data_IF_138209333939
#
_entry.id   IF_138209333939
#
_cell.length_a   1.000
_cell.length_b   1.000
_cell.length_c   1.000
_cell.angle_alpha   90.00
_cell.angle_beta   90.00
_cell.angle_gamma   90.00
#
_symmetry.space_group_name_H-M   'P 1'
#
loop_
_entity.id
_entity.type
_entity.pdbx_description
1 polymer ?
#
# COMPACT_ATOMS: atom_id res chain seq x y z
N UNK A 1 3.90 20.79 5.57
CA UNK A 1 3.33 20.31 5.25
C UNK A 1 4.41 20.16 4.47
N UNK A 2 4.76 18.93 3.80
CA UNK A 2 5.70 18.35 3.25
C UNK A 2 4.94 18.01 1.90
N UNK A 3 5.89 18.78 0.84
CA UNK A 3 5.64 19.18 -0.48
C UNK A 3 5.87 17.51 -1.43
N UNK A 4 4.62 17.30 -2.32
CA UNK A 4 5.02 16.37 -2.85
C UNK A 4 7.00 16.07 -3.55
N UNK A 5 7.39 15.03 -3.66
CA UNK A 5 8.43 14.72 -4.19
C UNK A 5 8.14 13.24 -4.95
N UNK A 6 9.56 13.52 -6.14
CA UNK A 6 9.27 12.56 -7.23
C UNK A 6 10.75 11.82 -7.03
N UNK A 7 10.40 10.53 -7.20
CA UNK A 7 11.41 9.37 -6.92
C UNK A 7 12.09 8.81 -8.26
N UNK A 8 12.96 8.78 -8.73
CA UNK A 8 13.35 8.02 -9.78
C UNK A 8 14.44 6.90 -9.99
N UNK A 9 14.26 5.78 -10.58
CA UNK A 9 15.30 4.97 -10.37
C UNK A 9 16.88 5.03 -9.91
N UNK A 10 17.47 6.53 -10.03
CA UNK A 10 18.69 6.89 -9.81
C UNK A 10 19.07 7.41 -8.44
N UNK A 11 18.01 7.61 -7.96
CA UNK A 11 17.52 8.00 -6.06
C UNK A 11 17.78 7.00 -5.42
N UNK A 12 18.39 7.21 -4.42
CA UNK A 12 18.75 6.26 -3.38
C UNK A 12 17.85 5.60 -2.90
N UNK A 13 16.81 6.05 -2.36
CA UNK A 13 15.36 5.75 -1.74
C UNK A 13 14.81 4.97 -3.30
N UNK A 14 15.20 4.82 -4.21
CA UNK A 14 14.66 3.77 -4.90
C UNK A 14 14.52 2.58 -4.74
N UNK A 15 13.23 1.74 -4.14
CA UNK A 15 13.20 0.35 -3.82
C UNK A 15 13.73 -0.75 -5.06
N UNK A 16 14.73 -1.38 -5.13
CA UNK A 16 15.50 -1.46 -5.83
C UNK A 16 14.62 -3.06 -6.40
N UNK A 17 13.83 -3.48 -5.48
CA UNK A 17 13.23 -5.03 -5.81
C UNK A 17 11.36 -4.67 -6.56
N UNK A 18 11.44 -3.27 -7.33
CA UNK A 18 10.42 -3.08 -7.82
C UNK A 18 11.06 -3.54 -9.12
N UNK A 19 12.25 -3.02 -9.65
CA UNK A 19 13.06 -3.91 -10.89
C UNK A 19 12.87 -5.06 -11.14
N UNK A 20 13.35 -6.22 -10.15
CA UNK A 20 13.46 -7.46 -9.58
C UNK A 20 11.83 -8.29 -9.96
N UNK A 21 10.65 -7.69 -9.61
CA UNK A 21 9.75 -8.49 -8.99
C UNK A 21 8.75 -7.96 -10.33
N UNK A 22 8.94 -6.70 -10.96
CA UNK A 22 7.92 -6.30 -11.91
C UNK A 22 8.56 -6.38 -13.51
N UNK A 23 10.03 -6.15 -13.54
CA UNK A 23 10.41 -6.06 -14.89
C UNK A 23 10.10 -4.97 -15.34
N UNK A 24 9.32 -5.36 -16.75
CA UNK A 24 9.00 -4.29 -17.83
C UNK A 24 7.49 -3.27 -17.05
N UNK A 25 6.96 -3.97 -16.30
CA UNK A 25 5.69 -3.39 -15.69
C UNK A 25 6.13 -2.32 -14.56
N UNK A 26 7.75 -2.10 -14.12
CA UNK A 26 8.45 -0.87 -12.96
C UNK A 26 7.90 0.11 -13.49
N UNK A 27 6.79 0.98 -12.77
CA UNK A 27 6.55 2.41 -12.94
C UNK A 27 7.99 3.24 -12.80
N UNK A 28 7.95 4.25 -14.12
CA UNK A 28 8.94 5.02 -14.60
C UNK A 28 9.54 5.78 -13.05
N UNK A 29 8.73 6.18 -12.21
CA UNK A 29 9.19 7.65 -11.47
C UNK A 29 7.95 7.08 -10.36
N UNK A 30 8.03 7.02 -8.91
CA UNK A 30 7.02 7.38 -8.17
C UNK A 30 7.26 8.60 -7.11
N UNK A 31 5.99 8.63 -7.24
CA UNK A 31 5.31 10.36 -6.62
C UNK A 31 4.83 9.66 -5.30
N UNK A 32 5.69 10.90 -3.96
CA UNK A 32 5.41 10.67 -2.37
C UNK A 32 4.67 12.42 -1.81
N UNK A 33 4.34 11.51 -0.95
CA UNK A 33 3.73 12.38 -0.23
C UNK A 33 3.88 12.06 1.30
N UNK A 34 4.88 12.60 2.28
CA UNK A 34 5.53 12.32 3.29
C UNK A 34 6.93 12.13 3.74
N UNK A 35 6.89 11.14 4.57
CA UNK A 35 7.89 10.25 4.96
C UNK A 35 8.52 9.00 4.38
N UNK A 36 9.91 9.46 3.09
CA UNK A 36 10.02 8.14 2.29
C UNK A 36 10.87 7.91 3.21
N UNK A 37 11.74 7.66 4.44
CA UNK A 37 12.37 6.81 5.40
C UNK A 37 11.86 5.98 5.64
N UNK A 38 10.09 5.62 5.40
CA UNK A 38 9.68 4.48 5.47
C UNK A 38 9.53 3.17 4.91
N UNK A 39 9.68 3.55 3.48
CA UNK A 39 10.31 2.87 2.25
C UNK A 39 11.71 1.61 2.80
N UNK A 40 12.44 2.24 3.78
CA UNK A 40 13.29 1.49 4.30
C UNK A 40 12.90 0.18 5.30
N UNK A 41 12.11 0.55 6.13
CA UNK A 41 11.53 -0.15 7.15
C UNK A 41 10.85 -1.65 6.35
N UNK A 42 11.12 -2.50 6.72
CA UNK A 42 10.17 -4.05 6.72
C UNK A 42 8.91 -3.66 6.76
N UNK A 43 7.78 -4.30 5.70
CA UNK A 43 6.77 -4.01 5.50
C UNK A 43 5.61 -5.17 5.46
N UNK A 44 4.67 -5.24 5.66
CA UNK A 44 3.46 -6.38 5.18
C UNK A 44 2.68 -5.27 4.64
N UNK A 45 2.18 -6.29 3.78
CA UNK A 45 1.44 -5.74 2.23
C UNK A 45 -0.09 -6.64 2.69
N UNK A 46 -1.20 -5.64 2.79
CA UNK A 46 -2.55 -6.24 3.67
C UNK A 46 -3.31 -6.07 2.07
N UNK A 47 -3.57 -7.32 1.47
CA UNK A 47 -4.54 -7.67 0.54
C UNK A 47 -5.88 -7.86 0.79
N UNK A 48 -7.24 -7.89 0.37
CA UNK A 48 -8.30 -8.06 0.82
C UNK A 48 -9.48 -8.39 -0.35
N UNK A 49 -9.96 -9.22 -0.49
CA UNK A 49 -11.25 -9.34 -1.89
C UNK A 49 -12.41 -8.09 -1.22
N UNK A 50 -13.04 -7.37 -2.37
CA UNK A 50 -14.09 -6.80 -2.25
C UNK A 50 -15.45 -7.73 -1.25
N UNK A 51 -16.00 -8.82 -1.53
CA UNK A 51 -16.14 -9.90 -1.16
C UNK A 51 -15.43 -10.39 0.29
N UNK A 52 -15.68 -10.54 1.57
CA UNK A 52 -15.40 -10.88 2.70
C UNK A 52 -16.15 -11.57 3.48
N UNK A 53 -15.93 -13.03 4.07
CA UNK A 53 -16.77 -13.68 5.04
C UNK A 53 -16.94 -12.94 6.22
N UNK A 54 -17.69 -12.78 6.96
CA UNK A 54 -17.81 -12.12 8.37
C UNK A 54 -17.21 -12.06 9.68
N UNK A 55 -16.94 -13.29 9.59
CA UNK A 55 -15.67 -14.54 10.50
C UNK A 55 -14.05 -13.45 10.10
N UNK A 56 -13.81 -13.51 8.35
CA UNK A 56 -12.97 -13.30 8.18
C UNK A 56 -12.54 -11.76 8.25
N UNK A 57 -13.56 -10.65 8.50
CA UNK A 57 -13.16 -9.53 8.83
C UNK A 57 -13.00 -9.23 10.02
N UNK A 58 -13.45 -9.96 11.27
CA UNK A 58 -13.29 -9.34 12.78
C UNK A 58 -11.76 -10.16 12.71
N UNK A 59 -10.89 -11.25 12.29
CA UNK A 59 -9.89 -11.94 12.58
C UNK A 59 -9.05 -11.06 11.45
N UNK A 60 -9.33 -10.09 10.73
CA UNK A 60 -8.63 -8.92 10.08
C UNK A 60 -8.66 -7.73 10.58
N UNK A 61 -9.31 -7.38 11.43
CA UNK A 61 -9.72 -6.39 11.92
C UNK A 61 -8.73 -6.31 13.83
N UNK A 62 -8.56 -7.39 13.80
CA UNK A 62 -7.64 -8.14 15.40
C UNK A 62 -6.66 -7.89 14.84
N UNK A 63 -5.92 -8.59 13.87
CA UNK A 63 -4.52 -8.37 13.17
C UNK A 63 -4.29 -6.80 12.99
N UNK A 64 -5.04 -6.08 12.23
CA UNK A 64 -4.71 -4.62 12.09
C UNK A 64 -4.32 -4.15 13.60
N UNK A 65 -4.97 -4.47 14.56
CA UNK A 65 -5.03 -4.23 16.17
C UNK A 65 -3.46 -4.45 16.51
N UNK A 66 -3.21 -5.49 16.24
CA UNK A 66 -1.69 -6.44 16.46
C UNK A 66 -0.43 -5.76 16.14
N UNK A 67 -0.84 -5.35 14.48
CA UNK A 67 0.37 -4.72 13.56
C UNK A 67 0.37 -3.10 14.35
N UNK A 68 -0.92 -2.67 14.72
CA UNK A 68 -0.87 -1.17 15.64
C UNK A 68 -0.13 -1.34 16.58
N UNK A 69 -0.30 -2.08 17.69
CA UNK A 69 0.40 -2.30 18.97
C UNK A 69 1.93 -2.87 18.93
N UNK A 70 2.02 -3.64 17.78
CA UNK A 70 3.11 -4.16 17.51
C UNK A 70 4.50 -2.57 16.41
N UNK A 71 3.79 -1.82 16.31
CA UNK A 71 4.36 -0.88 15.47
C UNK A 71 4.84 -1.47 14.65
N UNK A 72 4.09 -2.29 13.69
CA UNK A 72 4.48 -3.01 12.00
C UNK A 72 4.05 -1.77 11.02
N UNK A 73 4.67 -2.02 10.31
CA UNK A 73 5.28 -1.38 8.53
C UNK A 73 3.70 -1.38 7.73
N UNK A 74 2.71 -0.98 7.37
CA UNK A 74 1.66 -1.63 6.91
C UNK A 74 1.76 -1.24 5.58
N UNK A 75 1.88 -1.61 4.19
CA UNK A 75 1.41 -0.99 3.25
C UNK A 75 0.09 -1.35 2.52
N UNK A 76 -0.97 -0.33 1.56
CA UNK A 76 -1.96 -1.30 1.31
C UNK A 76 -2.40 0.14 0.39
N UNK A 77 -3.48 -0.62 -0.57
CA UNK A 77 -4.31 0.17 -1.28
C UNK A 77 -5.24 0.84 -0.84
N UNK A 78 -6.13 0.05 0.50
CA UNK A 78 -6.78 0.87 1.50
C UNK A 78 -8.48 0.93 0.85
N UNK A 79 -8.28 0.49 -0.26
CA UNK A 79 -9.44 0.15 -1.11
C UNK A 79 -10.88 -0.21 -0.94
N UNK A 80 -10.54 -1.92 -0.44
CA UNK A 80 -11.86 -2.68 -0.23
C UNK A 80 -12.74 -2.10 1.16
N UNK A 81 -13.83 -2.59 1.64
CA UNK A 81 -13.83 -1.72 2.91
C UNK A 81 -13.44 -2.39 3.93
N UNK A 82 -13.02 -3.47 3.77
CA UNK A 82 -12.08 -4.04 5.08
C UNK A 82 -10.50 -3.20 5.47
N UNK A 83 -9.74 -3.20 4.21
CA UNK A 83 -8.63 -2.55 4.17
C UNK A 83 -8.93 -1.17 4.67
N UNK A 84 -10.12 -0.40 4.29
CA UNK A 84 -10.44 1.09 4.77
C UNK A 84 -10.34 0.91 6.48
N UNK A 85 -11.15 -0.36 6.70
CA UNK A 85 -11.24 0.12 8.14
C UNK A 85 -9.96 -0.66 9.05
N UNK A 86 -9.13 -1.35 8.31
CA UNK A 86 -7.75 -1.76 8.96
C UNK A 86 -6.96 -0.45 8.88
N UNK A 87 -6.89 0.51 7.79
CA UNK A 87 -6.21 1.68 7.72
C UNK A 87 -6.51 2.95 9.39
N UNK A 88 -7.82 2.71 9.47
CA UNK A 88 -8.50 3.57 10.73
C UNK A 88 -8.14 3.18 12.08
N UNK A 89 -8.08 1.44 12.29
CA UNK A 89 -7.47 1.28 13.06
C UNK A 89 -6.17 1.49 13.91
N UNK A 90 -5.23 1.46 11.99
CA UNK A 90 -4.04 1.70 12.56
C UNK A 90 -3.39 2.74 12.39
N UNK A 91 -3.86 4.00 12.10
CA UNK A 91 -4.13 5.73 12.58
C UNK A 91 -4.27 5.81 13.67
N UNK A 92 -5.07 4.95 14.51
CA UNK A 92 -5.36 5.44 15.70
C UNK A 92 -4.27 5.25 16.72
N UNK A 93 -2.66 4.13 16.33
CA UNK A 93 -1.80 3.94 16.90
C UNK A 93 -0.44 4.90 16.37
N UNK A 94 0.65 4.70 16.48
CA UNK A 94 1.64 5.11 16.23
C UNK A 94 2.44 4.29 15.45
N UNK A 95 2.19 3.27 14.68
CA UNK A 95 2.48 2.44 13.77
C UNK A 95 2.76 2.96 11.97
N UNK A 96 4.12 2.60 11.24
CA UNK A 96 4.13 3.25 10.14
C UNK A 96 2.96 3.03 9.16
N UNK A 97 2.66 3.89 8.49
CA UNK A 97 1.40 3.25 7.56
C UNK A 97 2.17 3.80 5.70
N UNK A 98 2.38 2.63 4.92
CA UNK A 98 1.87 3.27 3.56
C UNK A 98 1.02 3.32 2.92
N UNK A 99 0.30 4.57 2.15
CA UNK A 99 -0.94 4.40 1.83
C UNK A 99 -0.26 4.91 0.18
N UNK A 100 -1.15 3.63 -0.85
CA UNK A 100 -0.85 3.41 -2.20
C UNK A 100 -1.89 4.05 -3.25
N UNK A 101 -2.33 5.06 -3.55
CA UNK A 101 -3.79 5.06 -4.22
C UNK A 101 -3.93 4.74 -5.87
N UNK A 102 -4.80 3.96 -6.58
CA UNK A 102 -4.80 3.43 -7.86
C UNK A 102 -4.89 4.34 -8.59
N UNK A 103 -4.51 5.73 -8.28
CA UNK A 103 -4.34 7.24 -9.37
C UNK A 103 -3.37 8.08 -8.22
N UNK A 104 -2.91 9.04 -9.44
CA UNK A 104 -1.92 10.11 -8.75
C UNK A 104 -2.10 10.77 -7.12
N UNK A 105 -1.68 11.39 -6.52
CA UNK A 105 -1.60 11.69 -5.47
C UNK A 105 -2.58 12.73 -5.16
N UNK A 106 -3.54 12.72 -3.71
CA UNK A 106 -4.57 13.28 -3.64
C UNK A 106 -4.12 14.74 -3.32
N UNK A 107 -4.85 15.52 -4.33
CA UNK A 107 -4.51 17.17 -3.83
C UNK A 107 -4.93 17.56 -2.95
N UNK A 108 -5.86 17.13 -1.95
CA UNK A 108 -6.47 17.48 -0.85
C UNK A 108 -6.29 16.18 -0.02
N UNK A 109 -5.78 16.86 1.47
CA UNK A 109 -5.22 15.85 2.40
C UNK A 109 -6.71 15.59 3.57
N UNK A 110 -6.88 13.78 3.98
CA UNK A 110 -8.26 13.74 4.55
C UNK A 110 -7.79 14.65 5.77
N UNK A 111 -8.53 14.90 6.29
CA UNK A 111 -7.73 15.27 8.17
C UNK A 111 -7.26 14.28 8.78
N UNK A 112 -8.02 13.04 8.67
CA UNK A 112 -7.25 12.37 9.66
C UNK A 112 -6.07 11.95 9.02
N UNK A 113 -5.19 11.98 8.10
CA UNK A 113 -3.89 12.11 7.19
C UNK A 113 -2.86 12.88 7.92
N UNK A 114 -3.74 14.39 8.35
CA UNK A 114 -2.62 15.29 8.60
C UNK A 114 -1.62 15.14 10.01
N UNK A 115 -2.23 14.84 10.97
CA UNK A 115 -1.59 14.47 12.10
C UNK A 115 -0.34 13.37 12.13
N UNK A 116 -0.66 11.95 11.19
CA UNK A 116 0.12 10.88 10.56
C UNK A 116 1.27 12.09 9.69
N UNK A 117 0.86 12.28 8.73
CA UNK A 117 1.93 12.96 7.91
C UNK A 117 2.98 13.70 8.82
N UNK A 118 2.37 14.56 9.46
CA UNK A 118 3.33 15.92 10.38
C UNK A 118 4.44 15.15 11.34
N UNK A 119 3.62 13.87 12.12
CA UNK A 119 4.26 13.16 12.60
C UNK A 119 5.39 12.36 12.27
N UNK A 120 5.72 12.01 10.25
CA UNK A 120 6.73 11.44 9.96
C UNK A 120 6.05 9.98 9.91
N UNK A 121 5.21 9.78 10.56
CA UNK A 121 4.18 8.09 10.16
C UNK A 121 3.94 7.60 8.74
N UNK A 122 3.16 8.67 7.92
CA UNK A 122 2.75 8.32 7.34
C UNK A 122 3.20 8.63 5.81
N UNK A 123 3.39 7.92 5.09
CA UNK A 123 3.58 8.18 3.45
C UNK A 123 2.53 7.73 2.21
N UNK A 124 2.75 8.60 1.62
CA UNK A 124 1.21 8.24 0.34
C UNK A 124 2.37 8.41 -0.33
N UNK A 125 1.95 7.24 -1.41
CA UNK A 125 3.15 6.97 -2.59
C UNK A 125 1.99 5.69 -3.90
N UNK A 126 2.77 7.07 -4.36
CA UNK A 126 1.70 6.70 -6.40
C UNK A 126 3.13 6.63 -7.11
N UNK A 127 2.62 5.22 -8.25
CA UNK A 127 3.45 5.44 -9.68
C UNK A 127 2.79 5.61 -10.69
N UNK A 128 1.61 6.64 -10.53
CA UNK A 128 0.80 7.23 -11.65
C UNK A 128 0.92 8.71 -11.75
N UNK A 129 0.67 9.37 -12.61
CA UNK A 129 1.11 10.64 -12.89
C UNK A 129 -0.06 11.47 -13.05
N UNK A 130 -0.10 12.74 -12.81
CA UNK A 130 -1.51 13.55 -12.86
C UNK A 130 -2.58 13.38 -14.08
N UNK A 131 -2.17 12.92 -14.80
CA UNK A 131 -3.40 12.65 -16.07
C UNK A 131 -3.81 11.40 -15.35
N UNK A 132 -3.70 10.69 -14.31
CA UNK A 132 -4.24 9.57 -13.70
C UNK A 132 -5.06 9.63 -12.79
N UNK A 133 -6.16 10.41 -12.94
CA UNK A 133 -6.91 11.00 -11.33
C UNK A 133 -7.99 10.29 -11.21
N UNK A 134 -8.50 9.43 -11.51
CA UNK A 134 -9.78 8.45 -11.93
C UNK A 134 -9.39 7.18 -11.33
N UNK A 135 -9.82 6.89 -10.57
CA UNK A 135 -9.36 5.09 -10.21
C UNK A 135 -10.17 4.53 -11.10
N UNK A 136 -9.48 3.18 -11.57
CA UNK A 136 -9.70 2.23 -12.81
C UNK A 136 -9.55 1.05 -12.00
N UNK A 137 -9.90 0.04 -12.89
CA UNK A 137 -9.80 -1.47 -12.51
C UNK A 137 -8.23 -1.56 -12.56
N UNK A 138 -7.93 -1.25 -13.77
CA UNK A 138 -6.62 -1.88 -14.22
C UNK A 138 -6.08 -0.48 -13.40
N UNK A 139 -5.72 0.48 -12.78
CA UNK A 139 -5.23 1.13 -12.35
C UNK A 139 -4.69 0.23 -10.82
N UNK A 140 -5.91 0.10 -10.63
CA UNK A 140 -6.12 -0.36 -9.49
C UNK A 140 -5.29 -2.49 -8.89
N UNK A 141 -4.56 -2.96 -10.84
CA UNK A 141 -4.30 -3.87 -10.47
C UNK A 141 -3.32 -3.43 -10.90
N UNK A 142 -2.58 -2.63 -11.34
CA UNK A 142 -1.35 -2.05 -11.44
C UNK A 142 -0.31 -1.89 -9.69
N UNK A 143 -1.44 -0.99 -9.11
CA UNK A 143 -1.31 -0.26 -7.50
C UNK A 143 -1.05 -1.84 -7.17
N UNK A 144 -1.64 -2.28 -7.21
CA UNK A 144 -1.97 -4.11 -5.92
C UNK A 144 -0.34 -4.43 -6.44
N UNK A 145 0.00 -4.46 -7.41
CA UNK A 145 1.41 -5.06 -8.19
C UNK A 145 2.40 -4.26 -7.27
N UNK A 146 2.59 -2.79 -7.60
CA UNK A 146 3.44 -2.02 -6.83
C UNK A 146 3.50 -2.06 -5.24
N UNK A 147 2.48 -1.91 -4.35
CA UNK A 147 2.36 -2.74 -3.30
C UNK A 147 2.82 -4.12 -2.90
N UNK A 148 2.62 -4.68 -3.38
CA UNK A 148 2.91 -6.44 -3.06
C UNK A 148 4.93 -6.20 -3.93
N UNK A 149 5.02 -5.82 -4.90
CA UNK A 149 6.51 -5.75 -4.85
C UNK A 149 7.25 -4.60 -4.05
N UNK A 150 6.90 -3.89 -3.20
CA UNK A 150 7.32 -2.58 -2.09
C UNK A 150 7.37 -3.87 -0.94
N UNK A 151 6.31 -4.93 -0.38
CA UNK A 151 6.51 -5.03 0.31
C UNK A 151 6.95 -6.36 0.89
N UNK A 152 7.58 -6.63 2.04
CA UNK A 152 8.72 -7.79 2.70
C UNK A 152 7.83 -9.10 2.63
N UNK A 153 6.40 -9.20 3.26
CA UNK A 153 5.59 -9.88 3.48
C UNK A 153 3.99 -9.37 3.21
N UNK A 154 3.74 -10.62 2.49
CA UNK A 154 2.50 -10.48 1.85
C UNK A 154 1.17 -10.83 3.19
N UNK A 155 0.18 -10.57 3.43
CA UNK A 155 -1.38 -10.94 4.09
C UNK A 155 -2.35 -10.96 3.25
N UNK A 156 -2.86 -11.82 3.06
CA UNK A 156 -4.08 -11.82 2.36
C UNK A 156 -5.11 -12.07 3.21
N UNK A 157 -6.56 -11.50 3.55
CA UNK A 157 -7.11 -11.44 4.47
C UNK A 157 -8.16 -12.39 3.89
N UNK A 158 -8.47 -12.13 2.79
CA UNK A 158 -9.30 -13.04 2.13
C UNK A 158 -8.87 -12.85 0.56
N UNK A 159 -9.08 -14.25 -0.20
CA UNK A 159 -9.13 -14.38 -1.16
C UNK A 159 -10.43 -15.00 -2.34
N UNK A 160 -10.78 -14.20 -2.71
CA UNK A 160 -12.19 -14.39 -3.65
C UNK A 160 -11.87 -15.38 -5.10
N UNK A 161 -12.41 -16.70 -5.01
CA UNK A 161 -11.94 -17.24 -6.62
C UNK A 161 -12.09 -16.57 -7.71
N UNK A 162 -11.67 -16.03 -8.66
CA UNK A 162 -11.92 -15.48 -9.40
C UNK A 162 -11.55 -14.41 -9.50
N UNK A 163 -10.98 -13.81 -8.17
CA UNK A 163 -10.65 -12.07 -8.37
C UNK A 163 -9.23 -11.73 -8.53
N UNK A 164 -9.37 -11.04 -8.66
CA UNK A 164 -7.73 -10.03 -9.26
C UNK A 164 -7.08 -10.28 -7.72
N UNK A 165 -7.13 -10.36 -7.20
CA UNK A 165 -6.51 -11.00 -5.65
C UNK A 165 -6.24 -12.34 -5.88
N UNK A 166 -6.25 -12.90 -6.31
CA UNK A 166 -5.99 -14.08 -6.51
C UNK A 166 -5.06 -14.51 -7.47
N UNK A 167 -5.21 -13.75 -8.59
CA UNK A 167 -4.17 -13.34 -9.37
C UNK A 167 -2.87 -13.11 -9.03
N UNK A 168 -3.16 -11.97 -7.90
CA UNK A 168 -1.77 -11.07 -7.65
C UNK A 168 -1.18 -12.10 -6.64
N UNK A 169 -1.98 -12.92 -5.45
CA UNK A 169 -1.25 -13.75 -4.67
C UNK A 169 -0.87 -15.21 -5.51
N UNK A 170 -1.21 -15.54 -6.44
CA UNK A 170 0.12 -16.59 -7.58
C UNK A 170 0.74 -15.74 -8.09
N UNK A 171 0.81 -14.46 -8.41
CA UNK A 171 2.12 -13.86 -8.53
C UNK A 171 3.29 -13.46 -7.85
N UNK A 172 2.71 -13.75 -6.80
CA UNK A 172 3.84 -13.04 -5.51
C UNK A 172 4.10 -14.33 -5.00
N UNK A 173 3.72 -15.27 -4.85
CA UNK A 173 3.78 -16.89 -4.91
C UNK A 173 4.93 -17.42 -5.59
N UNK A 174 5.33 -16.83 -6.96
CA UNK A 174 6.73 -16.93 -7.77
C UNK A 174 7.90 -16.24 -7.77
N UNK A 175 7.90 -15.40 -6.72
CA UNK A 175 9.00 -14.66 -6.23
C UNK A 175 9.33 -14.80 -5.27
N UNK A 176 8.95 -15.77 -4.51
CA UNK A 176 9.64 -16.37 -3.69
C UNK A 176 10.52 -17.57 -3.63
N UNK A 177 10.70 -18.16 -4.87
CA UNK A 177 11.21 -18.91 -5.72
C UNK A 177 12.87 -18.64 -6.01
#
# INVERSE_FOLDING_TARGET
MSNPSCILPADPRWPHRLLERLGKRTPPKLWALGNLDLLALPKTALFCSARCPGSTILATYDQAAHWRDAGRCIISGFHSPVEKECLRILLRGTSPVIICPARSLPKRIRPEWKQPLDTGRLLILSGFDDSEHRVTTELAIRRNRLVAALADEHYFAHIAPGSHTERLAQEVSGWQA
#
